data_IF_928563136181
#
_entry.id   IF_928563136181
#
_cell.length_a   1.000
_cell.length_b   1.000
_cell.length_c   1.000
_cell.angle_alpha   90.00
_cell.angle_beta   90.00
_cell.angle_gamma   90.00
#
_symmetry.space_group_name_H-M   'P 1'
#
loop_
_entity.id
_entity.type
_entity.pdbx_description
1 polymer ?
#
# COMPACT_ATOMS: atom_id res chain seq x y z
N UNK A 1 10.19 -19.30 -4.16
CA UNK A 1 9.21 -19.86 -4.57
C UNK A 1 8.43 -20.10 -3.33
N UNK A 2 9.15 -20.67 -1.92
CA UNK A 2 8.89 -21.58 -0.98
C UNK A 2 7.77 -20.61 -0.09
N UNK A 3 7.60 -19.35 -0.11
CA UNK A 3 6.89 -18.54 0.85
C UNK A 3 5.39 -18.06 0.11
N UNK A 4 5.27 -18.65 -0.84
CA UNK A 4 3.99 -18.93 -1.98
C UNK A 4 3.69 -20.43 -1.75
N UNK A 5 4.35 -21.13 -1.56
CA UNK A 5 3.80 -22.42 -0.77
C UNK A 5 3.04 -22.49 0.35
N UNK A 6 4.06 -21.80 1.42
CA UNK A 6 3.46 -21.48 2.67
C UNK A 6 2.43 -20.75 3.37
N UNK A 7 2.14 -20.30 2.21
CA UNK A 7 0.50 -19.10 2.24
C UNK A 7 -0.78 -19.71 1.90
N UNK A 8 -0.27 -21.14 0.82
CA UNK A 8 -1.59 -21.81 0.46
C UNK A 8 -1.53 -22.97 1.06
N UNK A 9 -0.66 -23.04 2.16
CA UNK A 9 -0.73 -25.16 2.87
C UNK A 9 -1.89 -24.63 3.70
N UNK A 10 -2.89 -23.63 3.72
CA UNK A 10 -4.00 -23.53 5.01
C UNK A 10 -5.18 -22.93 4.23
N UNK A 11 -6.31 -23.17 4.31
CA UNK A 11 -7.28 -22.50 3.74
C UNK A 11 -7.62 -21.39 4.30
N UNK A 12 -7.46 -20.77 5.40
CA UNK A 12 -7.46 -19.90 6.17
C UNK A 12 -6.95 -18.93 5.80
N UNK A 13 -5.35 -18.86 5.77
CA UNK A 13 -4.66 -18.55 5.24
C UNK A 13 -4.52 -17.93 3.56
N UNK A 14 -5.08 -18.94 2.82
CA UNK A 14 -5.57 -18.32 1.63
C UNK A 14 -7.10 -17.33 1.37
N UNK A 15 -7.67 -18.06 2.26
CA UNK A 15 -9.00 -16.86 1.96
C UNK A 15 -8.20 -15.11 2.84
N UNK A 16 -7.27 -15.22 3.63
CA UNK A 16 -6.88 -14.32 4.21
C UNK A 16 -6.09 -13.27 3.18
N UNK A 17 -5.66 -14.13 2.22
CA UNK A 17 -4.80 -13.27 1.66
C UNK A 17 -5.72 -12.92 0.33
N UNK A 18 -6.48 -13.78 -0.21
CA UNK A 18 -7.63 -13.53 -0.97
C UNK A 18 -8.43 -11.84 -0.54
N UNK A 19 -8.74 -12.06 1.09
CA UNK A 19 -9.61 -11.01 1.57
C UNK A 19 -8.25 -9.34 1.23
N UNK A 20 -7.14 -9.74 1.48
CA UNK A 20 -6.23 -8.69 1.53
C UNK A 20 -6.18 -8.22 0.03
N UNK A 21 -5.74 -9.01 -0.82
CA UNK A 21 -5.99 -8.54 -2.16
C UNK A 21 -7.36 -7.41 -2.51
N UNK A 22 -8.50 -8.27 -2.02
CA UNK A 22 -9.65 -7.29 -2.66
C UNK A 22 -9.41 -6.22 -1.91
N UNK A 23 -8.99 -6.01 -0.54
CA UNK A 23 -9.35 -4.84 0.50
C UNK A 23 -8.01 -3.85 -0.65
N UNK A 24 -6.92 -3.97 -0.56
CA UNK A 24 -5.87 -3.49 -1.65
C UNK A 24 -6.65 -3.14 -2.73
N UNK A 25 -7.21 -3.73 -3.89
CA UNK A 25 -7.87 -3.27 -4.72
C UNK A 25 -8.34 -2.18 -4.58
N UNK A 26 -9.63 -2.55 -3.78
CA UNK A 26 -10.26 -1.21 -3.41
C UNK A 26 -10.04 -0.19 -3.20
N UNK A 27 -8.67 -0.45 -1.89
CA UNK A 27 -8.16 0.91 -1.56
C UNK A 27 -7.66 2.09 -2.35
N UNK A 28 -6.96 0.88 -3.64
CA UNK A 28 -6.47 1.59 -5.29
C UNK A 28 -7.55 2.13 -6.20
N UNK A 29 -8.39 1.76 -6.13
CA UNK A 29 -10.04 2.35 -6.81
C UNK A 29 -10.34 3.39 -5.98
N UNK A 30 -10.43 3.52 -4.86
CA UNK A 30 -10.76 4.62 -3.82
C UNK A 30 -9.89 6.59 -3.78
N UNK A 31 -8.46 5.42 -3.49
CA UNK A 31 -7.46 6.77 -4.29
C UNK A 31 -7.45 7.21 -5.69
N UNK A 32 -7.85 6.39 -6.65
CA UNK A 32 -7.67 6.76 -7.87
C UNK A 32 -9.20 7.75 -8.16
N UNK A 33 -10.43 7.22 -7.47
CA UNK A 33 -11.64 7.85 -7.56
C UNK A 33 -11.63 9.18 -7.02
N UNK A 34 -11.33 9.35 -6.34
CA UNK A 34 -11.31 10.44 -4.93
C UNK A 34 -10.22 11.20 -5.50
N UNK A 35 -8.85 11.22 -5.94
CA UNK A 35 -8.03 11.89 -6.95
C UNK A 35 -8.73 12.34 -8.38
N UNK A 36 -9.23 11.99 -8.75
CA UNK A 36 -10.14 11.83 -10.15
C UNK A 36 -11.05 13.04 -10.09
N UNK A 37 -11.78 12.33 -9.05
CA UNK A 37 -13.17 13.78 -8.94
C UNK A 37 -12.62 15.24 -8.48
N UNK A 38 -11.20 14.91 -7.31
CA UNK A 38 -10.90 16.20 -7.15
C UNK A 38 -10.30 16.83 -8.04
N UNK A 39 -9.55 16.14 -9.04
CA UNK A 39 -9.17 16.62 -10.37
C UNK A 39 -9.95 17.58 -11.33
N UNK A 40 -11.16 16.72 -11.81
CA UNK A 40 -11.99 16.53 -12.73
C UNK A 40 -12.92 17.90 -12.25
N UNK A 41 -13.71 17.79 -11.10
CA UNK A 41 -13.71 19.48 -11.00
C UNK A 41 -13.24 20.47 -9.99
N UNK A 42 -11.27 20.63 -10.24
CA UNK A 42 -10.67 21.76 -10.30
C UNK A 42 -10.81 21.98 -9.14
N UNK A 43 -11.04 21.18 -8.26
CA UNK A 43 -11.72 21.32 -6.39
C UNK A 43 -10.24 21.89 -5.75
N UNK A 44 -8.94 21.54 -6.28
CA UNK A 44 -7.17 21.88 -5.89
C UNK A 44 -6.38 21.74 -6.69
N UNK A 45 -5.04 21.65 -6.13
CA UNK A 45 -3.81 21.63 -6.85
C UNK A 45 -4.03 20.00 -6.98
N UNK A 46 -3.47 19.29 -8.27
CA UNK A 46 -3.36 17.47 -8.18
C UNK A 46 -2.21 17.02 -7.19
N UNK A 47 -1.70 17.86 -6.53
CA UNK A 47 -0.67 17.34 -5.40
C UNK A 47 -1.42 16.83 -4.16
N UNK A 48 -2.59 18.07 -3.95
CA UNK A 48 -3.35 18.02 -2.84
C UNK A 48 -4.20 17.22 -3.14
N UNK A 49 -5.11 16.95 -4.48
CA UNK A 49 -5.99 15.74 -4.89
C UNK A 49 -5.42 14.31 -4.39
N UNK A 50 -4.35 14.56 -5.09
CA UNK A 50 -3.93 12.99 -4.92
C UNK A 50 -2.98 12.74 -3.43
N UNK A 51 -3.03 13.38 -2.52
CA UNK A 51 -2.99 13.84 -1.35
C UNK A 51 -4.35 12.88 -0.76
N UNK A 52 -5.13 13.89 -0.73
CA UNK A 52 -6.66 13.80 -0.34
C UNK A 52 -6.82 12.22 -0.43
N UNK A 53 -6.73 11.77 -1.82
CA UNK A 53 -7.32 10.25 -2.16
C UNK A 53 -6.58 9.26 -1.69
N UNK A 54 -5.00 9.44 -1.58
CA UNK A 54 -4.17 8.12 -0.68
C UNK A 54 -4.74 8.80 0.92
N UNK A 55 -5.15 9.50 1.42
CA UNK A 55 -5.13 9.76 2.77
C UNK A 55 -7.00 8.81 3.45
N UNK A 56 -7.60 8.90 2.26
CA UNK A 56 -8.84 9.03 2.21
C UNK A 56 -8.93 7.22 1.79
N UNK A 57 -8.31 6.43 1.27
CA UNK A 57 -7.79 5.23 0.46
C UNK A 57 -7.39 4.72 1.75
N UNK A 58 -6.06 5.20 2.34
CA UNK A 58 -5.50 4.71 3.76
C UNK A 58 -6.55 4.65 4.98
N UNK A 59 -7.03 5.37 5.35
CA UNK A 59 -8.07 4.88 6.14
C UNK A 59 -9.29 3.83 6.26
N UNK A 60 -9.85 4.37 4.98
CA UNK A 60 -10.20 2.59 4.35
C UNK A 60 -9.49 1.12 4.56
N UNK A 61 -8.33 1.51 4.01
CA UNK A 61 -7.29 0.24 3.72
C UNK A 61 -7.17 -0.19 5.32
N UNK A 62 -7.08 0.68 6.06
CA UNK A 62 -6.75 0.42 7.54
C UNK A 62 -7.78 -0.59 8.28
N UNK A 63 -9.24 0.07 8.48
CA UNK A 63 -9.92 -0.52 8.77
C UNK A 63 -10.82 -1.76 8.07
N UNK A 64 -11.11 -1.90 6.80
CA UNK A 64 -10.97 -3.36 6.41
C UNK A 64 -10.16 -4.27 6.43
N UNK A 65 -8.96 -3.79 6.19
CA UNK A 65 -7.58 -4.88 6.58
C UNK A 65 -7.74 -5.12 7.88
N UNK A 66 -7.90 -4.42 8.98
CA UNK A 66 -8.34 -4.70 10.60
C UNK A 66 -9.09 -5.56 10.41
N UNK A 67 -10.35 -5.17 10.59
CA UNK A 67 -12.00 -6.01 10.54
C UNK A 67 -11.95 -7.32 9.49
N UNK A 68 -11.96 -6.90 8.17
CA UNK A 68 -12.35 -8.08 7.51
C UNK A 68 -11.70 -9.30 6.98
N UNK A 69 -10.36 -8.39 6.61
CA UNK A 69 -9.07 -9.52 6.39
C UNK A 69 -8.41 -10.13 7.75
N UNK A 70 -8.01 -9.14 8.52
CA UNK A 70 -7.54 -9.95 9.65
C UNK A 70 -7.96 -10.63 11.30
N UNK A 71 -9.71 -9.84 10.70
CA UNK A 71 -10.35 -10.31 12.11
C UNK A 71 -10.37 -9.72 13.14
N UNK A 72 -9.44 -8.87 13.53
CA UNK A 72 -8.82 -8.24 14.41
C UNK A 72 -9.67 -6.73 15.16
N UNK A 73 -9.18 -6.55 16.20
CA UNK A 73 -9.16 -4.94 16.85
C UNK A 73 -7.98 -4.33 16.71
N UNK A 74 -8.17 -2.78 15.52
CA UNK A 74 -7.12 -1.96 15.76
C UNK A 74 -6.41 -1.72 17.08
N UNK A 75 -5.46 -1.63 17.20
CA UNK A 75 -5.22 -1.19 17.66
C UNK A 75 -3.68 -0.16 17.58
N UNK A 76 -3.04 0.81 18.51
CA UNK A 76 -2.75 1.97 18.53
C UNK A 76 -0.78 1.28 17.59
N UNK A 77 -0.78 0.02 18.23
CA UNK A 77 0.60 -0.49 18.09
C UNK A 77 0.53 -0.77 16.24
N UNK A 78 -0.90 -1.30 16.11
CA UNK A 78 -0.63 -1.63 14.45
C UNK A 78 -1.65 -0.68 13.60
N UNK A 79 -1.86 0.38 14.15
CA UNK A 79 -1.74 1.62 13.62
C UNK A 79 -0.75 2.05 13.39
N UNK A 80 0.54 2.95 14.18
CA UNK A 80 1.75 3.34 13.72
C UNK A 80 2.44 2.16 12.74
N UNK A 81 2.54 1.28 13.22
CA UNK A 81 3.14 0.28 11.91
C UNK A 81 2.52 0.16 11.18
N UNK A 82 1.27 0.07 10.38
CA UNK A 82 0.48 0.35 9.13
C UNK A 82 0.85 1.79 9.22
N UNK A 83 0.82 3.02 9.37
CA UNK A 83 0.60 4.61 9.12
C UNK A 83 2.61 4.26 8.79
N UNK A 84 3.39 3.79 9.32
CA UNK A 84 4.99 4.08 9.28
C UNK A 84 5.20 3.91 7.58
N UNK A 85 4.85 2.34 7.59
CA UNK A 85 5.00 1.82 6.36
C UNK A 85 4.42 2.71 5.35
N UNK A 86 2.83 2.68 5.51
CA UNK A 86 2.45 3.89 4.17
C UNK A 86 2.63 5.32 4.38
N UNK A 87 3.47 5.97 5.43
CA UNK A 87 3.95 6.90 5.13
C UNK A 87 5.11 7.12 4.22
N UNK A 88 5.93 5.90 4.27
CA UNK A 88 7.14 5.36 2.90
C UNK A 88 6.60 5.18 1.48
N UNK A 89 5.54 4.58 1.97
CA UNK A 89 4.96 4.71 0.58
C UNK A 89 4.54 5.52 -0.14
N UNK A 90 3.70 6.69 0.95
CA UNK A 90 3.45 7.95 -0.21
C UNK A 90 4.06 8.19 -0.13
N UNK A 91 5.46 8.87 0.45
CA UNK A 91 6.72 9.71 -0.76
C UNK A 91 7.02 8.92 -1.92
N UNK A 92 7.04 7.79 -1.73
CA UNK A 92 7.86 6.77 -2.93
C UNK A 92 6.07 7.23 -4.03
N UNK A 93 4.90 7.14 -3.79
CA UNK A 93 4.01 7.63 -4.58
C UNK A 93 4.03 9.31 -5.06
N UNK A 94 4.23 9.88 -4.06
CA UNK A 94 4.28 11.49 -4.46
C UNK A 94 5.65 11.82 -5.34
N UNK A 95 6.82 11.07 -4.93
CA UNK A 95 7.82 11.46 -5.81
C UNK A 95 7.70 10.73 -7.66
N UNK A 96 7.22 9.45 -7.15
CA UNK A 96 6.88 9.27 -8.82
C UNK A 96 6.07 9.65 -9.61
N UNK A 97 4.58 10.27 -8.65
CA UNK A 97 3.84 11.13 -9.68
C UNK A 97 4.07 12.00 -10.07
N UNK A 98 5.30 13.08 -9.28
CA UNK A 98 5.42 14.25 -9.96
C UNK A 98 6.47 14.07 -10.76
N UNK A 99 7.51 12.91 -10.86
CA UNK A 99 8.20 11.99 -12.01
C UNK A 99 7.54 12.23 -13.20
N UNK A 100 5.99 11.69 -12.71
CA UNK A 100 5.19 11.25 -14.24
C UNK A 100 4.96 12.28 -14.98
N UNK A 101 4.50 13.34 -13.85
CA UNK A 101 3.90 14.79 -14.41
C UNK A 101 4.79 15.69 -15.28
N UNK A 102 6.29 15.64 -14.08
CA UNK A 102 7.68 16.32 -15.19
C UNK A 102 7.58 15.43 -16.53
N UNK A 103 7.45 14.38 -16.64
CA UNK A 103 7.59 13.87 -17.97
C UNK A 103 6.55 13.52 -18.98
N UNK A 104 5.13 14.91 -18.77
CA UNK A 104 4.25 15.01 -19.40
C UNK A 104 3.46 13.72 -19.74
N UNK A 105 3.16 13.32 -18.60
CA UNK A 105 2.44 12.00 -18.34
C UNK A 105 0.77 12.64 -18.33
N UNK A 106 0.08 12.66 -18.84
CA UNK A 106 -1.49 12.86 -18.65
C UNK A 106 -1.98 12.66 -17.32
N UNK A 107 -2.20 13.82 -16.48
CA UNK A 107 -2.70 13.63 -15.24
C UNK A 107 -3.89 12.85 -14.94
N UNK A 108 -4.51 12.11 -15.46
CA UNK A 108 -5.55 11.35 -15.74
C UNK A 108 -4.44 9.93 -15.56
N UNK A 109 -3.35 9.43 -16.18
CA UNK A 109 -2.91 8.22 -16.73
C UNK A 109 -1.49 8.06 -15.30
N UNK A 110 -0.88 9.37 -15.12
CA UNK A 110 0.01 9.87 -13.82
C UNK A 110 -0.18 8.60 -12.73
N UNK A 111 -1.50 8.39 -11.82
CA UNK A 111 -1.74 7.67 -11.16
C UNK A 111 -1.52 6.04 -11.01
N UNK A 112 -2.06 5.96 -12.68
CA UNK A 112 -2.49 4.30 -12.76
C UNK A 112 -0.68 3.97 -13.28
N UNK A 113 0.29 4.84 -13.50
CA UNK A 113 1.94 4.66 -14.09
C UNK A 113 2.57 4.68 -12.32
N UNK A 114 1.96 5.25 -11.60
CA UNK A 114 2.64 4.96 -10.09
C UNK A 114 2.22 3.82 -9.61
N UNK A 115 0.92 3.29 -9.68
CA UNK A 115 0.39 1.82 -9.27
C UNK A 115 1.22 1.15 -9.85
N UNK A 116 1.35 1.06 -10.78
CA UNK A 116 2.16 0.22 -11.63
C UNK A 116 3.62 -0.09 -11.06
N UNK A 117 4.44 0.73 -10.38
CA UNK A 117 5.34 0.79 -10.52
C UNK A 117 5.68 0.74 -8.59
N UNK A 118 5.03 1.71 -8.03
CA UNK A 118 4.93 1.94 -6.49
C UNK A 118 4.64 0.34 -5.80
N UNK A 119 3.64 -0.44 -6.79
CA UNK A 119 3.26 -1.58 -5.73
C UNK A 119 3.90 -3.02 -6.04
N UNK A 120 4.61 -2.96 -7.30
CA UNK A 120 6.32 -4.07 -6.96
C UNK A 120 7.31 -3.75 -6.27
N UNK A 121 7.72 -2.34 -6.27
CA UNK A 121 8.82 -1.87 -5.58
C UNK A 121 8.51 -1.65 -4.51
N UNK A 122 7.15 -1.46 -3.41
CA UNK A 122 7.32 -1.69 -2.49
C UNK A 122 7.20 -2.99 -1.65
N UNK A 123 6.86 -4.35 -2.81
CA UNK A 123 6.95 -5.62 -2.64
C UNK A 123 8.45 -6.13 -2.21
N UNK A 124 9.13 -5.42 -3.52
CA UNK A 124 10.31 -5.95 -3.32
C UNK A 124 11.71 -5.10 -1.79
N UNK A 125 10.90 -3.83 -1.55
CA UNK A 125 11.39 -3.52 -0.22
C UNK A 125 11.16 -3.80 0.67
N UNK A 126 10.37 -4.03 1.03
CA UNK A 126 9.74 -4.86 2.27
C UNK A 126 10.24 -6.50 2.34
N UNK A 127 10.61 -6.70 1.28
CA UNK A 127 10.77 -8.15 1.09
C UNK A 127 12.56 -8.18 1.88
N UNK A 128 13.20 -6.92 1.15
CA UNK A 128 14.62 -7.04 1.84
C UNK A 128 14.69 -6.74 2.97
N UNK A 129 13.95 -5.58 3.73
CA UNK A 129 13.65 -5.25 4.99
C UNK A 129 13.66 -5.87 6.13
N UNK A 130 12.66 -7.19 5.56
CA UNK A 130 11.88 -8.38 6.49
C UNK A 130 13.20 -9.86 6.17
N UNK A 131 13.49 -9.74 5.28
CA UNK A 131 14.70 -10.84 5.32
C UNK A 131 15.93 -10.31 6.20
N UNK A 132 16.47 -8.87 6.10
CA UNK A 132 18.01 -8.78 6.94
C UNK A 132 17.37 -9.19 8.65
N UNK A 133 15.75 -8.75 9.24
CA UNK A 133 15.57 -9.06 10.37
C UNK A 133 15.29 -10.65 11.06
N UNK A 134 15.24 -11.34 9.77
CA UNK A 134 15.02 -12.81 10.01
C UNK A 134 16.71 -13.55 10.22
N UNK A 135 17.94 -12.75 9.20
CA UNK A 135 18.92 -13.30 9.66
C UNK A 135 19.14 -12.71 10.84
N UNK A 136 19.52 -11.15 11.60
CA UNK A 136 19.55 -11.28 12.35
C UNK A 136 19.21 -11.92 13.92
N UNK A 137 17.87 -11.38 14.15
CA UNK A 137 17.21 -12.51 14.80
C UNK A 137 18.19 -13.95 15.02
N UNK A 138 18.43 -14.74 13.80
CA UNK A 138 18.69 -15.86 14.20
C UNK A 138 20.63 -16.08 14.53
N UNK A 139 21.03 -14.78 14.52
CA UNK A 139 22.16 -14.27 15.06
C UNK A 139 22.56 -14.19 16.41
N UNK A 140 21.90 -13.27 16.22
CA UNK A 140 21.18 -13.29 18.32
C UNK A 140 21.47 -14.55 18.95
N UNK A 141 20.64 -15.43 18.49
CA UNK A 141 20.01 -16.91 19.42
C UNK A 141 20.79 -17.89 19.26
N UNK A 142 22.02 -17.48 18.60
CA UNK A 142 23.18 -18.26 18.07
C UNK A 142 24.21 -18.35 19.08
N UNK A 143 24.45 -17.32 19.19
CA UNK A 143 25.23 -16.30 20.63
C UNK A 143 24.55 -16.72 22.20
#
# INVERSE_FOLDING_TARGET
MEIVKSVFQSKSKRYQFIRYCTVGTLAAGIHYGVYYLLQEYEMTNLNIAYTIGYVTSFICNFFLTSYFTFRSNPSLKRALGFGGSHLVNYLIHMGLFNLFLYLNVDQEIAPLCVLAVAVPANFLMLRFVFKHKKEQAADQVAE
#
